data_IF_336294727736
#
_entry.id   IF_336294727736
#
_cell.length_a   1.000
_cell.length_b   1.000
_cell.length_c   1.000
_cell.angle_alpha   90.00
_cell.angle_beta   90.00
_cell.angle_gamma   90.00
#
_symmetry.space_group_name_H-M   'P 1'
#
loop_
_entity.id
_entity.type
_entity.pdbx_description
1 polymer ?
#
# COMPACT_ATOMS: atom_id res chain seq x y z
N UNK A 1 26.19 17.59 -3.49
CA UNK A 1 26.08 16.53 -3.52
C UNK A 1 25.96 15.52 -2.08
N UNK A 2 26.72 15.80 -1.49
CA UNK A 2 27.10 14.72 0.05
C UNK A 2 26.14 16.13 1.10
N UNK A 3 26.48 17.04 0.82
CA UNK A 3 25.13 17.53 2.04
C UNK A 3 23.50 17.54 1.68
N UNK A 4 23.33 16.83 0.64
CA UNK A 4 21.83 17.14 0.28
C UNK A 4 21.18 15.37 1.20
N UNK A 5 22.20 14.42 0.71
CA UNK A 5 22.11 13.16 1.64
C UNK A 5 22.33 13.14 3.21
N UNK A 6 22.76 14.01 3.75
CA UNK A 6 22.58 13.93 5.19
C UNK A 6 21.23 14.66 5.50
N UNK A 7 20.71 15.31 4.68
CA UNK A 7 19.25 15.97 5.31
C UNK A 7 18.38 15.32 4.84
N UNK A 8 17.89 14.58 3.90
CA UNK A 8 17.26 13.62 2.99
C UNK A 8 16.06 12.77 4.21
N UNK A 9 16.41 12.73 5.12
CA UNK A 9 15.73 12.23 6.56
C UNK A 9 15.58 13.08 7.67
N UNK A 10 16.04 14.83 7.39
CA UNK A 10 15.47 15.62 8.29
C UNK A 10 13.91 16.07 7.95
N UNK A 11 13.08 16.28 9.44
CA UNK A 11 11.81 16.52 9.61
C UNK A 11 11.62 18.15 9.75
N UNK A 12 10.74 18.70 8.53
CA UNK A 12 10.13 19.56 9.01
C UNK A 12 9.10 19.53 10.02
N UNK A 13 8.79 19.79 11.20
CA UNK A 13 7.35 19.31 11.79
C UNK A 13 6.47 20.50 11.26
N UNK A 14 6.44 21.09 11.00
CA UNK A 14 5.35 22.46 10.63
C UNK A 14 4.99 22.00 9.41
N UNK A 15 5.98 21.26 7.80
CA UNK A 15 5.60 21.14 6.86
C UNK A 15 4.88 19.73 6.64
N UNK A 16 5.40 18.95 7.71
CA UNK A 16 5.05 17.72 8.41
C UNK A 16 3.13 17.69 8.36
N UNK A 17 2.86 18.81 8.89
CA UNK A 17 1.15 19.03 9.74
C UNK A 17 0.72 19.69 8.75
N UNK A 18 1.60 20.35 8.03
CA UNK A 18 0.89 21.12 6.58
C UNK A 18 0.42 19.86 5.57
N UNK A 19 1.16 18.75 5.13
CA UNK A 19 1.08 17.33 4.34
C UNK A 19 -0.49 16.94 4.44
N UNK A 20 -0.19 16.57 5.90
CA UNK A 20 -1.04 15.51 6.86
C UNK A 20 -2.11 16.37 6.74
N UNK A 21 -2.23 17.60 7.04
CA UNK A 21 -3.66 18.56 7.07
C UNK A 21 -4.42 18.41 5.62
N UNK A 22 -3.52 18.38 4.85
CA UNK A 22 -4.20 18.31 2.86
C UNK A 22 -4.68 17.06 3.05
N UNK A 23 -3.85 15.99 3.32
CA UNK A 23 -3.81 14.54 3.16
C UNK A 23 -5.40 14.48 3.81
N UNK A 24 -5.38 14.82 4.70
CA UNK A 24 -7.28 14.36 5.77
C UNK A 24 -8.11 15.31 5.40
N UNK A 25 -7.82 16.28 4.65
CA UNK A 25 -8.49 17.21 3.87
C UNK A 25 -8.97 16.75 2.60
N UNK A 26 -7.98 16.17 1.89
CA UNK A 26 -8.70 14.82 0.48
C UNK A 26 -9.41 13.79 0.83
N UNK A 27 -9.09 13.18 2.30
CA UNK A 27 -9.63 12.21 2.44
C UNK A 27 -11.01 12.52 3.06
N UNK A 28 -11.58 13.72 3.25
CA UNK A 28 -12.92 14.52 3.71
C UNK A 28 -13.03 14.05 5.29
N UNK A 29 -11.89 14.25 5.92
CA UNK A 29 -11.81 14.27 7.42
C UNK A 29 -12.85 15.47 7.46
N UNK A 30 -14.61 15.15 8.54
CA UNK A 30 -14.71 16.16 8.96
C UNK A 30 -14.81 16.64 10.84
N UNK A 31 -15.03 17.83 10.81
CA UNK A 31 -14.80 18.21 12.12
C UNK A 31 -16.39 17.03 13.37
N UNK A 32 -16.13 16.96 14.31
CA UNK A 32 -16.33 15.31 14.78
C UNK A 32 -16.60 14.18 14.53
N UNK A 33 -15.58 14.28 13.47
CA UNK A 33 -15.06 12.64 12.96
C UNK A 33 -14.44 11.87 14.17
N UNK A 34 -14.28 10.74 14.26
CA UNK A 34 -12.86 10.11 15.05
C UNK A 34 -12.26 9.53 13.90
N UNK A 35 -10.90 9.44 14.44
CA UNK A 35 -9.98 8.92 14.07
C UNK A 35 -8.84 8.09 14.80
N UNK A 36 -8.69 6.79 14.29
CA UNK A 36 -8.09 5.82 14.90
C UNK A 36 -6.33 5.65 14.29
N UNK A 37 -5.34 6.47 14.99
CA UNK A 37 -3.75 5.72 14.26
C UNK A 37 -3.73 4.73 15.28
N UNK A 38 -3.10 3.80 14.19
CA UNK A 38 -2.45 2.70 14.36
C UNK A 38 -0.94 2.39 14.15
N UNK A 39 -0.43 2.56 15.27
CA UNK A 39 1.21 2.90 15.19
C UNK A 39 1.93 1.86 16.07
N UNK A 40 3.15 1.60 15.79
CA UNK A 40 4.10 0.57 16.66
C UNK A 40 5.65 0.97 17.04
N UNK A 41 6.31 0.63 17.99
CA UNK A 41 7.25 1.11 18.57
C UNK A 41 8.20 1.47 17.53
N UNK A 42 8.24 1.05 16.22
CA UNK A 42 9.20 1.73 14.89
C UNK A 42 8.68 2.50 14.09
N UNK A 43 7.43 3.11 14.34
CA UNK A 43 6.60 4.58 13.94
C UNK A 43 7.23 5.52 13.94
N UNK A 44 7.96 6.35 13.40
CA UNK A 44 8.69 7.79 13.93
C UNK A 44 7.10 8.70 14.72
N UNK A 45 7.71 9.02 15.07
CA UNK A 45 6.60 9.96 16.39
C UNK A 45 5.88 11.22 15.61
N UNK A 46 6.64 11.76 15.02
CA UNK A 46 6.61 13.27 13.90
C UNK A 46 5.19 12.62 13.30
N UNK A 47 5.24 11.75 12.34
CA UNK A 47 3.81 10.86 12.17
C UNK A 47 2.81 10.72 12.75
N UNK A 48 3.09 10.47 14.19
CA UNK A 48 1.54 10.78 14.74
C UNK A 48 1.33 11.94 15.31
N UNK A 49 2.33 12.81 15.67
CA UNK A 49 2.15 13.93 15.96
C UNK A 49 1.71 14.99 14.81
N UNK A 50 2.28 14.90 13.75
CA UNK A 50 1.39 15.36 12.69
C UNK A 50 0.31 15.40 12.38
N UNK A 51 -0.54 13.66 12.49
CA UNK A 51 -1.62 13.55 12.51
C UNK A 51 -2.50 14.05 13.71
N UNK A 52 -2.14 14.33 14.97
CA UNK A 52 -2.62 14.31 15.88
C UNK A 52 -2.83 16.53 15.18
N UNK A 53 -1.95 17.21 14.87
CA UNK A 53 -2.11 18.25 14.80
C UNK A 53 -2.90 18.58 13.40
N UNK A 54 -3.08 17.65 12.61
CA UNK A 54 -3.63 17.77 11.44
C UNK A 54 -5.54 17.32 11.65
N UNK A 55 -5.58 17.02 12.44
CA UNK A 55 -7.08 16.22 13.22
C UNK A 55 -7.39 17.60 14.12
N UNK A 56 -7.20 18.22 14.88
CA UNK A 56 -7.09 19.17 15.69
C UNK A 56 -7.53 20.31 14.41
N UNK A 57 -6.50 20.38 13.77
CA UNK A 57 -7.13 21.82 13.14
C UNK A 57 -8.26 21.78 11.94
N UNK A 58 -8.68 20.55 11.43
CA UNK A 58 -9.91 19.97 10.87
C UNK A 58 -10.90 19.58 11.98
N UNK A 59 -11.11 19.80 13.39
CA UNK A 59 -12.32 19.57 14.35
C UNK A 59 -12.69 18.72 14.57
N UNK A 60 -11.25 17.18 14.03
CA UNK A 60 -11.58 15.89 14.67
C UNK A 60 -11.34 15.40 15.63
N UNK A 61 -11.76 14.56 16.21
CA UNK A 61 -11.46 13.57 17.45
C UNK A 61 -10.43 12.79 16.62
N UNK A 62 -9.15 12.24 17.96
CA UNK A 62 -8.25 11.54 17.66
C UNK A 62 -7.81 10.86 18.62
N UNK A 63 -7.38 9.84 18.99
CA UNK A 63 -6.02 8.73 19.62
C UNK A 63 -5.62 7.84 19.18
N UNK A 64 -4.31 7.16 19.38
CA UNK A 64 -3.32 6.79 18.87
C UNK A 64 -3.69 4.96 19.87
N UNK A 65 -3.44 4.02 18.84
CA UNK A 65 -3.49 2.44 19.46
C UNK A 65 -2.21 2.15 18.65
N UNK A 66 -1.42 2.09 19.89
CA UNK A 66 0.42 1.99 19.75
C UNK A 66 -0.02 -0.11 20.07
N UNK A 67 0.72 -0.37 19.07
CA UNK A 67 0.98 -1.90 18.76
C UNK A 67 2.02 -2.44 18.63
N UNK A 68 2.30 -4.14 19.05
CA UNK A 68 3.72 -4.58 19.04
C UNK A 68 3.83 -4.71 17.22
N UNK A 69 5.31 -4.16 17.39
CA UNK A 69 6.00 -4.32 16.16
C UNK A 69 6.12 -5.42 15.42
N UNK A 70 5.70 -5.30 13.99
CA UNK A 70 6.09 -6.56 13.36
C UNK A 70 7.16 -6.99 13.24
N UNK A 71 7.52 -8.49 13.25
CA UNK A 71 9.26 -8.37 12.79
C UNK A 71 9.74 -8.05 11.85
N UNK A 72 9.40 -7.97 10.63
CA UNK A 72 9.33 -7.13 9.18
C UNK A 72 8.28 -6.60 8.76
N UNK A 73 8.40 -5.67 7.98
CA UNK A 73 7.38 -5.12 7.18
C UNK A 73 6.67 -5.90 5.58
N UNK A 74 7.73 -7.00 5.44
CA UNK A 74 7.85 -7.92 4.54
C UNK A 74 6.90 -9.02 5.01
N UNK A 75 6.36 -9.29 5.83
CA UNK A 75 5.49 -10.21 6.67
C UNK A 75 4.33 -10.16 6.53
N UNK A 76 3.89 -9.79 4.87
CA UNK A 76 2.56 -9.35 4.69
C UNK A 76 1.38 -10.48 5.46
N UNK A 77 0.24 -9.74 5.52
CA UNK A 77 -1.19 -10.62 6.23
C UNK A 77 -0.98 -10.77 7.57
N UNK A 78 0.22 -10.61 8.13
CA UNK A 78 0.48 -11.08 9.75
C UNK A 78 -0.38 -9.96 10.79
N UNK A 79 -1.65 -10.30 11.32
CA UNK A 79 -1.88 -9.35 12.21
C UNK A 79 -1.54 -8.31 12.90
N UNK A 80 -1.77 -7.14 13.26
CA UNK A 80 -1.26 -6.40 14.42
C UNK A 80 -2.90 -6.04 15.45
N UNK A 81 -3.93 -5.97 14.49
CA UNK A 81 -5.08 -5.68 15.49
C UNK A 81 -5.77 -6.93 15.58
N UNK A 82 -6.41 -6.83 16.24
CA UNK A 82 -7.42 -8.21 17.20
C UNK A 82 -6.55 -9.33 17.80
N UNK A 83 -4.93 -9.02 18.27
CA UNK A 83 -4.29 -9.82 18.90
C UNK A 83 -4.53 -9.34 20.43
N UNK A 84 -4.71 -8.43 20.44
CA UNK A 84 -5.47 -7.66 21.78
C UNK A 84 -6.71 -7.54 22.01
N UNK A 85 -7.00 -8.08 22.83
CA UNK A 85 -8.91 -7.61 23.22
C UNK A 85 -9.07 -6.09 23.11
N UNK A 86 -10.26 -5.90 22.31
CA UNK A 86 -10.75 -4.53 22.42
C UNK A 86 -9.94 -4.05 21.46
N UNK A 87 -8.88 -4.43 20.91
CA UNK A 87 -8.33 -3.57 19.27
C UNK A 87 -8.94 -3.45 17.99
N UNK A 88 -9.68 -4.32 18.02
CA UNK A 88 -10.42 -4.50 16.52
C UNK A 88 -11.73 -3.46 16.59
N UNK A 89 -12.24 -3.93 18.17
CA UNK A 89 -13.78 -2.60 18.13
C UNK A 89 -12.96 -1.28 18.37
N UNK A 90 -12.13 -1.09 18.97
CA UNK A 90 -11.31 0.53 18.69
C UNK A 90 -10.90 0.69 17.38
N UNK A 91 -10.77 0.35 16.53
CA UNK A 91 -10.60 0.93 14.97
C UNK A 91 -11.67 0.84 14.22
N UNK A 92 -12.49 -0.19 14.46
CA UNK A 92 -13.82 -0.21 13.73
C UNK A 92 -14.98 0.79 14.30
N UNK A 93 -14.57 1.20 15.82
CA UNK A 93 -15.83 2.38 16.03
C UNK A 93 -15.25 3.72 15.61
N UNK A 94 -14.45 3.80 14.92
CA UNK A 94 -13.76 5.13 14.27
C UNK A 94 -14.00 5.24 12.99
N UNK A 95 -14.50 6.63 12.37
CA UNK A 95 -14.90 7.19 11.04
C UNK A 95 -13.53 6.54 9.97
N UNK A 96 -12.23 7.40 10.38
CA UNK A 96 -11.13 6.55 9.64
C UNK A 96 -10.21 6.31 10.37
N UNK A 97 -9.12 5.37 9.83
CA UNK A 97 -7.93 4.49 10.33
C UNK A 97 -6.53 5.26 9.78
N UNK A 98 -6.29 6.08 10.82
CA UNK A 98 -4.45 6.40 9.57
C UNK A 98 -3.86 5.28 10.17
N UNK A 99 -2.94 4.26 9.55
CA UNK A 99 -2.00 3.29 9.48
C UNK A 99 -0.86 3.41 9.52
N UNK A 100 0.65 3.00 10.23
CA UNK A 100 2.11 3.55 9.33
C UNK A 100 2.51 1.88 9.44
N UNK A 101 2.22 0.93 9.18
CA UNK A 101 2.54 -0.11 8.44
C UNK A 101 1.65 -0.77 7.51
N UNK A 102 1.83 -2.08 7.26
CA UNK A 102 1.64 -2.59 5.70
C UNK A 102 0.03 -3.46 6.68
N UNK A 103 -1.18 -3.46 6.58
CA UNK A 103 -2.44 -3.82 6.98
C UNK A 103 -2.58 -5.34 5.90
N UNK A 104 -1.90 -5.22 5.11
CA UNK A 104 -2.10 -5.69 3.75
C UNK A 104 -3.07 -7.26 4.01
N UNK A 105 -3.68 -8.22 3.28
CA UNK A 105 -4.43 -9.48 3.44
C UNK A 105 -4.55 -10.22 4.76
N UNK A 106 -4.96 -9.04 5.58
CA UNK A 106 -5.16 -9.37 7.24
C UNK A 106 -6.97 -8.99 7.29
N UNK A 107 -7.49 -10.05 7.86
CA UNK A 107 -9.04 -10.10 8.29
C UNK A 107 -9.31 -8.89 8.78
N UNK A 108 -8.78 -8.68 9.87
CA UNK A 108 -9.07 -7.20 10.54
C UNK A 108 -9.51 -6.00 9.35
N UNK A 109 -8.37 -6.12 8.92
CA UNK A 109 -8.62 -4.83 7.52
C UNK A 109 -10.14 -4.93 6.79
N UNK A 110 -10.42 -5.89 6.37
CA UNK A 110 -11.37 -6.55 5.56
C UNK A 110 -12.93 -6.15 6.42
N UNK A 111 -12.91 -6.59 7.74
CA UNK A 111 -13.51 -6.22 8.60
C UNK A 111 -13.86 -4.91 8.67
N UNK A 112 -12.95 -4.32 8.98
CA UNK A 112 -13.30 -2.83 9.28
C UNK A 112 -13.59 -1.81 8.26
N UNK A 113 -12.94 -2.04 7.20
CA UNK A 113 -13.49 -1.73 5.79
C UNK A 113 -15.41 -2.15 5.06
N UNK A 114 -15.66 -3.71 6.01
CA UNK A 114 -16.78 -3.73 5.56
C UNK A 114 -17.72 -2.49 6.30
N UNK A 115 -17.74 -2.09 7.80
CA UNK A 115 -18.24 -1.95 8.32
C UNK A 115 -18.59 -0.54 8.52
N UNK A 116 -17.81 0.01 6.89
CA UNK A 116 -17.52 1.50 6.63
C UNK A 116 -16.50 2.37 6.85
N UNK A 117 -15.55 1.73 8.12
CA UNK A 117 -14.57 2.80 8.52
C UNK A 117 -13.49 2.95 7.27
N UNK A 118 -12.94 4.07 7.14
CA UNK A 118 -11.92 4.59 5.84
C UNK A 118 -10.36 4.06 6.38
N UNK A 119 -9.70 3.59 6.01
CA UNK A 119 -8.18 3.18 5.94
C UNK A 119 -7.36 4.26 5.12
N UNK A 120 -6.85 5.04 5.87
CA UNK A 120 -5.42 5.32 5.10
C UNK A 120 -4.16 4.82 5.79
N UNK A 121 -3.34 3.83 4.80
CA UNK A 121 -1.58 3.54 5.15
C UNK A 121 -0.80 4.77 4.50
N UNK A 122 -0.31 4.73 5.64
CA UNK A 122 0.97 5.70 5.50
C UNK A 122 2.21 5.51 5.44
N UNK A 123 3.30 4.75 5.32
CA UNK A 123 4.93 3.78 5.10
C UNK A 123 5.81 5.07 4.58
N UNK A 124 5.43 5.79 3.57
CA UNK A 124 6.78 6.17 2.72
C UNK A 124 7.64 7.44 3.58
N UNK A 125 9.12 7.72 3.50
CA UNK A 125 9.45 8.66 3.73
C UNK A 125 9.31 10.43 3.97
N UNK A 126 9.59 10.78 4.78
CA UNK A 126 9.14 11.95 4.83
C UNK A 126 9.11 13.31 3.81
N UNK A 127 10.70 13.18 2.93
CA UNK A 127 10.57 13.51 2.01
C UNK A 127 10.20 13.12 0.68
N UNK A 128 9.05 11.67 0.71
CA UNK A 128 8.56 11.46 -0.08
C UNK A 128 6.94 11.81 -0.33
N UNK A 129 6.53 12.18 0.90
CA UNK A 129 5.24 12.18 1.28
C UNK A 129 4.73 13.81 0.05
N UNK A 130 5.30 14.60 0.02
CA UNK A 130 4.98 15.92 -0.68
C UNK A 130 4.57 15.49 -2.07
N UNK A 131 5.46 14.75 -2.55
CA UNK A 131 5.41 14.38 -4.40
C UNK A 131 4.80 13.16 -4.84
N UNK A 132 4.31 12.12 -3.48
CA UNK A 132 2.92 11.74 -3.25
C UNK A 132 1.66 11.98 -3.33
N UNK A 133 1.59 13.35 -3.14
CA UNK A 133 0.44 14.05 -2.81
C UNK A 133 -0.23 13.87 -4.38
N UNK A 134 -1.73 13.17 -4.05
CA UNK A 134 -2.58 13.06 -4.96
C UNK A 134 -2.65 13.92 -6.17
N UNK A 135 -2.62 14.39 -7.49
CA UNK A 135 -2.70 15.22 -8.36
C UNK A 135 -4.40 15.71 -8.19
N UNK A 136 -4.90 16.71 -8.73
CA UNK A 136 -6.24 16.65 -9.35
C UNK A 136 -6.28 15.74 -10.19
N UNK A 137 -7.93 15.51 -9.87
CA UNK A 137 -8.37 14.53 -10.74
C UNK A 137 -7.64 12.82 -11.17
N UNK A 138 -6.38 12.75 -10.37
CA UNK A 138 -6.31 11.39 -10.55
C UNK A 138 -7.45 10.49 -9.92
N UNK A 139 -8.38 10.48 -9.29
CA UNK A 139 -9.55 9.96 -8.68
C UNK A 139 -10.54 9.46 -9.82
N UNK A 140 -10.69 10.73 -10.74
CA UNK A 140 -11.51 10.14 -11.99
C UNK A 140 -10.48 9.64 -12.93
N UNK A 141 -9.50 9.48 -12.99
CA UNK A 141 -8.77 8.77 -13.91
C UNK A 141 -8.67 7.24 -13.20
N UNK A 142 -8.65 7.05 -12.13
CA UNK A 142 -8.59 5.90 -11.76
C UNK A 142 -9.99 5.04 -11.54
N UNK A 143 -10.69 5.96 -11.53
CA UNK A 143 -12.24 5.32 -11.66
C UNK A 143 -12.31 4.95 -13.13
N UNK A 144 -12.34 5.70 -14.38
CA UNK A 144 -12.37 5.42 -15.16
C UNK A 144 -11.75 3.96 -15.93
N UNK A 145 -9.84 3.85 -15.55
CA UNK A 145 -9.22 2.22 -15.40
C UNK A 145 -10.27 1.38 -15.02
N UNK A 146 -10.90 1.76 -13.56
CA UNK A 146 -11.48 0.58 -12.91
C UNK A 146 -12.36 0.39 -13.92
N UNK A 147 -12.98 1.18 -14.41
CA UNK A 147 -14.68 0.86 -14.76
C UNK A 147 -13.70 0.18 -16.34
N UNK A 148 -12.89 0.33 -17.34
CA UNK A 148 -12.20 -0.66 -18.31
C UNK A 148 -11.96 -1.81 -17.78
N UNK A 149 -11.06 -2.09 -16.52
CA UNK A 149 -10.50 -3.53 -16.15
C UNK A 149 -11.64 -4.00 -15.78
N UNK A 150 -12.83 -3.80 -15.25
CA UNK A 150 -13.85 -4.21 -14.49
C UNK A 150 -14.82 -5.61 -16.13
N UNK A 151 -14.16 -4.46 -17.30
CA UNK A 151 -14.91 -5.47 -18.43
C UNK A 151 -14.05 -6.19 -19.07
N UNK A 152 -12.47 -6.04 -18.94
CA UNK A 152 -11.41 -6.89 -19.05
C UNK A 152 -11.74 -8.24 -18.84
N UNK A 153 -11.39 -9.16 -19.49
CA UNK A 153 -11.52 -11.02 -19.63
C UNK A 153 -10.65 -11.50 -19.44
N UNK A 154 -9.61 -11.22 -20.28
CA UNK A 154 -8.07 -11.26 -20.92
C UNK A 154 -6.95 -10.36 -20.52
N UNK A 155 -6.08 -10.72 -20.32
CA UNK A 155 -4.75 -9.69 -19.95
C UNK A 155 -3.67 -10.29 -20.39
N UNK A 156 -2.58 -9.74 -21.42
CA UNK A 156 -1.38 -9.98 -22.33
C UNK A 156 -0.26 -8.96 -21.41
N UNK A 157 0.57 -9.29 -21.14
CA UNK A 157 2.07 -8.59 -20.83
C UNK A 157 2.81 -9.07 -21.79
N UNK A 158 3.13 -7.87 -22.03
CA UNK A 158 4.74 -8.23 -23.15
C UNK A 158 5.73 -7.06 -22.65
N UNK A 159 7.20 -7.29 -22.75
CA UNK A 159 7.96 -6.47 -22.79
C UNK A 159 9.39 -7.24 -24.06
N UNK A 160 9.96 -6.49 -24.07
CA UNK A 160 11.12 -6.25 -25.19
C UNK A 160 12.24 -7.12 -24.30
N UNK A 161 12.15 -7.47 -23.07
CA UNK A 161 12.81 -8.44 -22.67
C UNK A 161 12.63 -9.54 -22.67
N UNK A 162 11.66 -9.69 -23.61
CA UNK A 162 10.92 -11.37 -23.55
C UNK A 162 10.11 -12.11 -22.16
N UNK A 163 9.13 -10.78 -21.61
CA UNK A 163 8.18 -10.64 -20.93
C UNK A 163 7.03 -11.33 -21.89
N UNK A 164 6.57 -12.74 -22.06
CA UNK A 164 4.82 -12.48 -22.62
C UNK A 164 4.20 -13.32 -21.37
N UNK A 165 3.47 -12.98 -20.84
CA UNK A 165 2.70 -13.55 -19.93
C UNK A 165 1.11 -13.16 -20.16
N UNK A 166 -0.22 -14.23 -20.21
CA UNK A 166 -1.60 -13.99 -20.34
C UNK A 166 -1.85 -14.66 -19.70
N UNK A 167 -2.95 -14.25 -18.97
CA UNK A 167 -4.08 -14.55 -18.17
C UNK A 167 -5.72 -14.00 -17.75
N UNK A 168 -6.59 -15.21 -17.25
CA UNK A 168 -7.91 -14.50 -17.62
C UNK A 168 -8.11 -13.92 -16.18
N UNK A 169 -9.14 -12.77 -16.32
CA UNK A 169 -9.24 -12.23 -14.61
C UNK A 169 -11.25 -12.00 -14.76
N UNK A 170 -11.72 -11.56 -14.31
CA UNK A 170 -13.22 -11.54 -13.80
C UNK A 170 -13.42 -12.33 -12.35
N UNK A 171 -12.84 -13.01 -11.72
CA UNK A 171 -13.25 -13.65 -10.58
C UNK A 171 -13.29 -12.83 -9.14
N UNK A 172 -12.01 -11.79 -9.14
CA UNK A 172 -11.63 -10.97 -8.49
C UNK A 172 -12.16 -9.91 -8.36
N UNK A 173 -11.97 -8.84 -7.20
CA UNK A 173 -12.16 -7.53 -7.48
C UNK A 173 -11.76 -7.09 -8.25
N UNK A 174 -11.84 -5.64 -8.49
CA UNK A 174 -10.67 -4.88 -9.10
C UNK A 174 -10.48 -3.61 -7.88
N UNK A 175 -9.35 -3.76 -7.32
CA UNK A 175 -9.35 -2.50 -6.35
C UNK A 175 -8.00 -1.27 -6.49
N UNK A 176 -8.99 -0.32 -6.49
CA UNK A 176 -8.19 1.07 -6.89
C UNK A 176 -7.78 2.21 -5.99
N UNK A 177 -6.50 2.55 -5.88
CA UNK A 177 -6.25 3.68 -4.72
C UNK A 177 -5.93 4.62 -5.34
N UNK A 178 -6.62 5.61 -4.83
CA UNK A 178 -6.08 7.60 -5.84
C UNK A 178 -5.56 7.87 -4.65
N UNK A 179 -4.60 7.36 -3.51
CA UNK A 179 -3.95 8.13 -2.37
C UNK A 179 -4.72 9.08 -1.19
N UNK A 180 -5.76 8.55 -1.58
CA UNK A 180 -6.48 9.44 -0.04
C UNK A 180 -8.09 8.56 0.45
N UNK A 181 -8.27 8.01 1.47
CA UNK A 181 -9.56 7.57 1.89
C UNK A 181 -10.46 8.11 2.34
N UNK A 182 -11.46 8.51 1.14
CA UNK A 182 -12.85 9.64 0.98
C UNK A 182 -14.00 9.06 0.93
N UNK A 183 -14.28 7.34 0.24
CA UNK A 183 -15.45 6.97 0.70
C UNK A 183 -15.60 6.35 1.57
N UNK A 184 -16.62 5.81 2.51
CA UNK A 184 -16.76 4.52 3.37
C UNK A 184 -16.44 3.37 2.71
N UNK A 185 -15.66 2.99 4.18
CA UNK A 185 -14.96 1.58 3.55
C UNK A 185 -14.15 1.35 2.28
N UNK A 186 -13.42 2.84 2.12
CA UNK A 186 -11.93 2.43 1.00
C UNK A 186 -10.60 2.00 1.74
N UNK A 187 -9.97 1.83 1.30
CA UNK A 187 -8.56 1.48 1.81
C UNK A 187 -7.83 2.26 0.83
N UNK A 188 -7.14 3.18 1.17
CA UNK A 188 -5.57 3.78 0.13
C UNK A 188 -4.72 4.05 0.69
N UNK A 189 -3.91 4.65 0.38
CA UNK A 189 -2.31 4.55 0.54
C UNK A 189 -1.79 5.77 0.07
N UNK A 190 -0.93 6.73 1.11
CA UNK A 190 -0.48 8.18 0.75
C UNK A 190 0.23 7.60 -0.60
N UNK A 191 -0.06 8.21 -1.62
CA UNK A 191 0.93 7.55 -2.90
C UNK A 191 -0.11 6.98 -3.89
N UNK A 192 -1.16 7.15 -4.16
CA UNK A 192 -1.80 6.47 -4.94
C UNK A 192 -1.72 6.94 -6.32
N UNK A 193 -2.76 6.16 -7.58
CA UNK A 193 -2.65 5.57 -8.65
C UNK A 193 -3.02 4.42 -8.73
N UNK A 194 -2.93 3.46 -8.43
CA UNK A 194 -2.88 2.08 -8.45
C UNK A 194 -4.24 1.33 -8.60
N UNK A 195 -3.81 0.44 -9.68
CA UNK A 195 -4.98 -0.33 -10.01
C UNK A 195 -4.84 -1.52 -9.95
N UNK A 196 -5.63 -2.86 -9.52
CA UNK A 196 -4.96 -4.07 -9.19
C UNK A 196 -6.29 -5.18 -9.51
N UNK A 197 -5.99 -6.28 -10.25
CA UNK A 197 -6.97 -7.32 -9.67
C UNK A 197 -5.88 -8.83 -9.55
N UNK A 198 -6.15 -9.83 -9.03
CA UNK A 198 -5.78 -11.12 -9.00
C UNK A 198 -6.38 -11.89 -10.83
N UNK A 199 -5.45 -12.48 -11.38
CA UNK A 199 -5.77 -13.48 -12.26
C UNK A 199 -6.50 -14.62 -11.61
N UNK A 200 -7.86 -14.91 -12.59
CA UNK A 200 -8.22 -16.33 -12.42
C UNK A 200 -7.81 -17.46 -11.80
N UNK A 201 -7.62 -18.30 -11.15
CA UNK A 201 -7.07 -19.53 -10.90
C UNK A 201 -7.12 -20.17 -11.37
N UNK A 202 -5.71 -20.62 -11.68
CA UNK A 202 -4.77 -21.38 -12.87
C UNK A 202 -4.71 -20.81 -14.45
N UNK A 203 -4.98 -19.73 -14.54
CA UNK A 203 -5.44 -19.20 -16.11
C UNK A 203 -4.44 -18.27 -16.01
N UNK A 204 -2.99 -18.04 -15.08
CA UNK A 204 -1.86 -17.80 -15.76
C UNK A 204 -1.04 -18.73 -16.19
N UNK A 205 -0.35 -18.16 -17.87
CA UNK A 205 0.69 -18.76 -18.88
C UNK A 205 1.01 -18.10 -19.60
N UNK A 206 2.81 -18.54 -19.47
CA UNK A 206 4.17 -17.81 -20.33
C UNK A 206 5.30 -17.47 -19.55
N UNK A 207 6.11 -16.71 -19.70
CA UNK A 207 7.22 -15.81 -19.09
C UNK A 207 7.53 -14.64 -18.66
N UNK A 208 8.17 -14.63 -16.99
CA UNK A 208 8.15 -13.13 -16.89
C UNK A 208 10.10 -12.91 -16.92
N UNK A 209 10.48 -11.34 -17.62
CA UNK A 209 11.65 -11.39 -17.61
C UNK A 209 12.12 -10.36 -16.31
N UNK A 210 12.62 -10.49 -15.41
CA UNK A 210 12.84 -9.11 -15.05
C UNK A 210 14.88 -8.71 -15.62
N UNK A 211 15.29 -7.88 -15.72
CA UNK A 211 16.05 -6.83 -16.32
C UNK A 211 16.89 -6.45 -15.24
N UNK A 212 18.00 -6.13 -15.32
CA UNK A 212 18.71 -5.17 -14.23
C UNK A 212 18.18 -4.29 -13.93
N UNK A 213 18.31 -3.48 -12.77
CA UNK A 213 17.64 -2.47 -12.50
C UNK A 213 15.86 -2.26 -12.46
N UNK A 214 15.32 -3.62 -12.60
CA UNK A 214 14.11 -3.75 -12.13
C UNK A 214 14.11 -3.82 -10.25
N UNK A 215 13.13 -3.82 -9.88
CA UNK A 215 12.84 -3.94 -8.64
C UNK A 215 12.20 -5.27 -7.71
N UNK A 216 12.96 -6.06 -6.95
CA UNK A 216 12.02 -7.25 -6.04
C UNK A 216 11.99 -6.82 -4.76
N UNK A 217 10.87 -6.70 -4.29
CA UNK A 217 10.47 -5.88 -3.45
C UNK A 217 10.40 -7.33 -1.86
N UNK A 218 10.54 -8.45 -2.11
CA UNK A 218 10.13 -9.54 -1.16
C UNK A 218 11.52 -10.19 -1.80
N UNK A 219 11.62 -11.20 -0.56
CA UNK A 219 11.63 -10.71 1.18
C UNK A 219 12.44 -9.68 1.35
N UNK A 220 13.23 -8.71 0.69
CA UNK A 220 13.47 -7.82 0.78
C UNK A 220 13.73 -6.78 -0.56
N UNK A 221 13.54 -5.28 -0.57
CA UNK A 221 13.37 -4.59 -1.55
C UNK A 221 14.77 -4.09 -2.12
N UNK A 222 15.06 -4.43 -3.25
CA UNK A 222 16.24 -3.90 -3.89
C UNK A 222 16.16 -4.36 -5.33
N UNK A 223 17.41 -4.04 -6.58
CA UNK A 223 17.76 -3.76 -7.56
C UNK A 223 18.30 -5.41 -7.85
N UNK A 224 17.45 -5.43 -9.31
CA UNK A 224 17.88 -7.15 -9.92
C UNK A 224 19.04 -6.51 -10.60
N UNK A 225 20.11 -7.22 -10.23
CA UNK A 225 21.71 -7.08 -10.75
C UNK A 225 21.46 -8.31 -11.92
N UNK A 226 21.31 -9.44 -11.93
CA UNK A 226 21.12 -10.03 -13.30
C UNK A 226 19.84 -10.63 -13.39
N UNK A 227 19.80 -10.89 -14.53
CA UNK A 227 18.38 -11.07 -15.63
C UNK A 227 18.02 -12.66 -14.98
N UNK A 228 16.34 -12.71 -14.56
CA UNK A 228 15.68 -13.32 -14.19
C UNK A 228 14.87 -13.63 -14.88
N UNK A 229 14.27 -15.50 -15.48
CA UNK A 229 13.33 -15.63 -15.84
C UNK A 229 12.29 -16.35 -15.51
N UNK A 230 10.83 -16.10 -15.06
CA UNK A 230 10.18 -17.21 -14.66
C UNK A 230 9.58 -17.73 -16.03
N UNK A 231 8.77 -19.30 -15.42
CA UNK A 231 8.10 -19.56 -16.46
C UNK A 231 6.68 -20.09 -15.76
N UNK A 232 5.56 -19.40 -16.42
CA UNK A 232 4.28 -19.83 -15.63
C UNK A 232 3.38 -20.48 -16.38
N UNK A 233 3.27 -21.58 -15.62
CA UNK A 233 2.13 -22.70 -16.08
C UNK A 233 0.69 -22.87 -15.08
N UNK A 234 -0.56 -22.67 -15.40
CA UNK A 234 -1.70 -22.73 -14.45
C UNK A 234 -1.44 -22.12 -13.46
N UNK A 235 -1.35 -20.64 -13.52
CA UNK A 235 -0.86 -20.26 -12.25
C UNK A 235 0.46 -20.02 -10.84
N UNK A 236 0.89 -20.94 -11.57
CA UNK A 236 2.16 -21.69 -10.98
C UNK A 236 3.70 -21.48 -11.38
N UNK A 237 4.80 -20.67 -10.45
CA UNK A 237 5.88 -20.64 -11.27
C UNK A 237 6.51 -22.15 -11.32
N UNK A 238 6.59 -22.90 -12.41
CA UNK A 238 7.40 -23.62 -12.32
C UNK A 238 8.68 -23.94 -13.39
N UNK A 239 9.26 -22.95 -13.39
CA UNK A 239 11.20 -22.76 -13.66
C UNK A 239 11.93 -21.11 -13.16
N UNK A 240 12.70 -20.95 -12.56
CA UNK A 240 13.26 -19.63 -12.45
C UNK A 240 14.88 -19.73 -12.66
N UNK A 241 15.01 -19.25 -14.30
CA UNK A 241 16.40 -19.37 -14.42
C UNK A 241 16.77 -18.02 -14.22
N UNK A 242 18.64 -17.82 -14.41
CA UNK A 242 19.13 -17.12 -14.02
C UNK A 242 20.38 -16.79 -13.10
N UNK A 243 21.02 -15.67 -12.76
CA UNK A 243 22.14 -15.65 -11.94
C UNK A 243 21.70 -15.97 -10.41
N UNK A 244 22.62 -15.45 -9.78
CA UNK A 244 23.00 -15.08 -8.36
C UNK A 244 21.07 -14.53 -8.12
N UNK A 245 20.65 -13.74 -8.81
CA UNK A 245 19.27 -12.94 -8.03
C UNK A 245 17.71 -13.97 -8.23
N UNK A 246 18.49 -14.99 -9.04
CA UNK A 246 17.21 -16.39 -9.57
C UNK A 246 17.28 -17.42 -8.94
N UNK A 247 18.55 -17.63 -8.15
CA UNK A 247 19.05 -18.54 -6.74
C UNK A 247 18.64 -17.79 -5.66
N UNK A 248 18.73 -17.01 -5.66
CA UNK A 248 17.57 -16.07 -4.49
C UNK A 248 15.98 -16.02 -4.23
N UNK A 249 15.49 -15.74 -5.27
CA UNK A 249 14.48 -16.08 -5.64
C UNK A 249 13.75 -17.45 -5.18
N UNK A 250 14.96 -18.57 -6.11
CA UNK A 250 14.20 -20.26 -5.85
C UNK A 250 14.44 -20.42 -4.30
N UNK A 251 15.47 -19.86 -3.53
CA UNK A 251 15.55 -19.90 -1.97
C UNK A 251 14.69 -19.47 -1.47
N UNK A 252 13.83 -18.23 -1.21
CA UNK A 252 12.89 -17.85 -0.84
C UNK A 252 11.18 -18.43 -1.17
N UNK A 253 10.90 -18.50 -2.25
CA UNK A 253 9.64 -19.30 -2.76
C UNK A 253 9.48 -20.52 -2.05
#
# INVERSE_FOLDING_TARGET
MMQAAFRAQEINPAKLAQLYRRQFALSQVKQGETIAVVSDLATRREYVQAAFAAAEDLGADIYELCVNSLPSWTKVGVPTIGRCKGTLEAVAAADMVVIFHVPLFTKWLKQVLDGGTRVLMIIDAPDDLEQLMSPQGLKEACKHAESLYRKTRTVRVTSDAGTDLSYACGEYPVMTQWGYADERGHFDHWGGGHIHTFPNEGSAHGSVVFQPGDIVILPYCRYVADPVKLEIREGHIVAIEGGLDAKLMRDWL
#
